data_IF_209580734103
#
_entry.id   IF_209580734103
#
_cell.length_a   1.000
_cell.length_b   1.000
_cell.length_c   1.000
_cell.angle_alpha   90.00
_cell.angle_beta   90.00
_cell.angle_gamma   90.00
#
_symmetry.space_group_name_H-M   'P 1'
#
loop_
_entity.id
_entity.type
_entity.pdbx_description
1 polymer ?
#
# COMPACT_ATOMS: atom_id res chain seq x y z
N UNK A 1 -14.55 7.09 18.51
CA UNK A 1 -13.10 7.15 18.23
C UNK A 1 -12.11 6.30 17.90
N UNK A 2 -12.07 5.64 16.66
CA UNK A 2 -10.48 4.53 16.95
C UNK A 2 -9.25 5.25 17.89
N UNK A 3 -8.42 4.96 18.78
CA UNK A 3 -7.54 4.94 19.05
C UNK A 3 -6.28 5.15 17.94
N UNK A 4 -5.70 6.32 18.31
CA UNK A 4 -4.34 6.50 16.94
C UNK A 4 -3.06 5.58 17.51
N UNK A 5 -3.55 4.14 17.83
CA UNK A 5 -2.29 3.31 18.39
C UNK A 5 -1.71 2.62 17.18
N UNK A 6 -2.35 2.50 16.38
CA UNK A 6 -2.08 1.17 15.06
C UNK A 6 -1.32 1.83 13.97
N UNK A 7 -0.42 3.18 14.35
CA UNK A 7 0.69 3.40 12.98
C UNK A 7 2.43 3.39 13.26
N UNK A 8 2.17 2.41 13.64
CA UNK A 8 3.73 1.29 13.64
C UNK A 8 3.85 1.13 12.64
N UNK A 9 5.10 1.67 12.10
CA UNK A 9 5.51 1.34 10.49
C UNK A 9 6.19 0.34 10.24
N UNK A 10 5.42 -0.79 10.00
CA UNK A 10 6.29 -2.53 9.94
C UNK A 10 7.22 -2.23 9.01
N UNK A 11 8.39 -2.30 9.60
CA UNK A 11 9.54 -2.17 9.01
C UNK A 11 10.22 -3.69 8.62
N UNK A 12 10.96 -4.05 7.46
CA UNK A 12 11.23 -5.67 7.43
C UNK A 12 12.36 -5.44 8.23
N UNK A 13 12.76 -6.66 8.66
CA UNK A 13 13.67 -7.29 9.11
C UNK A 13 14.85 -6.97 8.31
N UNK A 14 16.17 -6.33 8.51
CA UNK A 14 17.57 -6.06 7.81
C UNK A 14 18.51 -7.35 8.01
N UNK A 15 19.28 -7.69 7.01
CA UNK A 15 20.24 -8.13 7.16
C UNK A 15 20.25 -9.40 6.51
N UNK A 16 21.71 -10.50 6.75
CA UNK A 16 21.99 -11.39 5.73
C UNK A 16 21.40 -12.74 6.51
N UNK A 17 21.15 -13.86 5.92
CA UNK A 17 21.42 -15.03 7.19
C UNK A 17 19.82 -15.17 8.25
N UNK A 18 19.11 -14.85 8.01
CA UNK A 18 17.88 -14.59 9.00
C UNK A 18 16.94 -15.84 9.29
N UNK A 19 16.92 -16.14 10.61
CA UNK A 19 15.53 -17.18 10.55
C UNK A 19 14.72 -17.52 9.42
N UNK A 20 14.20 -18.50 9.59
CA UNK A 20 12.68 -19.02 8.41
C UNK A 20 11.67 -17.73 8.89
N UNK A 21 11.53 -17.88 9.95
CA UNK A 21 10.62 -16.60 10.55
C UNK A 21 10.81 -15.72 10.34
N UNK A 22 11.45 -15.00 10.33
CA UNK A 22 11.87 -13.66 10.02
C UNK A 22 11.83 -13.18 8.71
N UNK A 23 11.91 -14.39 7.32
CA UNK A 23 12.15 -14.40 6.23
C UNK A 23 10.72 -14.16 5.83
N UNK A 24 9.99 -14.98 6.56
CA UNK A 24 8.46 -15.09 6.07
C UNK A 24 7.60 -14.25 6.75
N UNK A 25 7.94 -13.46 7.65
CA UNK A 25 7.12 -11.63 8.09
C UNK A 25 7.84 -11.31 6.57
N UNK A 26 9.07 -11.12 6.33
CA UNK A 26 9.50 -10.16 5.31
C UNK A 26 8.65 -10.51 3.95
N UNK A 27 8.54 -11.69 3.68
CA UNK A 27 7.65 -12.02 2.59
C UNK A 27 6.04 -11.75 2.43
N UNK A 28 5.42 -11.91 3.97
CA UNK A 28 4.21 -11.51 3.95
C UNK A 28 4.33 -9.74 4.09
N UNK A 29 5.03 -9.04 4.47
CA UNK A 29 5.00 -7.56 4.38
C UNK A 29 5.42 -7.09 3.03
N UNK A 30 6.19 -7.89 2.30
CA UNK A 30 6.53 -7.60 0.46
C UNK A 30 5.04 -7.47 -0.29
N UNK A 31 4.04 -8.82 0.37
CA UNK A 31 3.16 -8.83 -0.42
C UNK A 31 1.97 -8.26 -0.17
N UNK A 32 2.34 -7.32 0.84
CA UNK A 32 0.91 -6.70 1.01
C UNK A 32 1.44 -5.10 0.53
N UNK A 33 2.95 -4.44 0.68
CA UNK A 33 3.60 -3.91 0.17
C UNK A 33 3.72 -3.13 -1.46
N UNK A 34 4.08 -4.61 -2.26
CA UNK A 34 3.71 -4.56 -3.60
C UNK A 34 2.53 -3.89 -3.93
N UNK A 35 1.16 -4.41 -4.20
CA UNK A 35 0.17 -3.65 -4.90
C UNK A 35 0.11 -2.33 -4.83
N UNK A 36 0.49 -1.89 -3.27
CA UNK A 36 -0.28 -0.78 -2.54
C UNK A 36 1.12 0.69 -3.38
N UNK A 37 2.40 -0.04 -3.20
CA UNK A 37 3.38 0.84 -4.21
C UNK A 37 3.08 0.70 -5.70
N UNK A 38 2.50 -0.18 -6.07
CA UNK A 38 2.25 -0.82 -7.88
C UNK A 38 1.01 0.71 -7.75
N UNK A 39 0.03 0.79 -6.97
CA UNK A 39 -0.85 1.41 -6.94
C UNK A 39 -0.35 3.13 -6.77
N UNK A 40 0.24 3.14 -6.37
CA UNK A 40 1.00 4.73 -6.10
C UNK A 40 1.54 5.17 -7.26
N UNK A 41 2.33 4.62 -7.79
CA UNK A 41 3.07 4.82 -9.35
C UNK A 41 1.74 4.98 -9.96
N UNK A 42 1.31 4.07 -10.07
CA UNK A 42 0.43 4.18 -11.21
C UNK A 42 -0.74 5.86 -11.20
N UNK A 43 -0.98 6.17 -9.82
CA UNK A 43 -1.72 7.34 -9.78
C UNK A 43 -0.72 8.48 -9.47
N UNK A 44 0.35 8.16 -9.68
CA UNK A 44 1.34 9.44 -10.24
C UNK A 44 2.06 9.54 -11.85
N UNK A 45 1.67 8.41 -12.31
CA UNK A 45 1.57 8.26 -13.82
C UNK A 45 0.74 8.87 -14.49
N UNK A 46 -0.30 8.93 -14.28
CA UNK A 46 -1.82 9.40 -14.25
C UNK A 46 -1.73 11.12 -13.67
N UNK A 47 -0.68 11.61 -13.23
CA UNK A 47 -0.82 12.81 -12.44
C UNK A 47 -1.98 13.06 -11.92
N UNK A 48 -3.18 12.19 -11.26
CA UNK A 48 -4.53 12.66 -11.20
C UNK A 48 -4.84 13.14 -10.00
N UNK A 49 -3.39 13.29 -8.83
CA UNK A 49 -3.49 13.79 -7.61
C UNK A 49 -2.81 15.00 -7.66
N UNK A 50 -2.53 15.58 -8.72
CA UNK A 50 -1.86 16.67 -8.79
C UNK A 50 -2.60 18.27 -8.47
N UNK A 51 -4.06 17.78 -8.48
CA UNK A 51 -4.85 19.00 -8.14
C UNK A 51 -6.19 18.64 -7.06
N UNK A 52 -5.13 17.60 -6.30
CA UNK A 52 -6.09 16.63 -4.71
C UNK A 52 -6.26 18.15 -3.41
N UNK A 53 -6.99 18.70 -3.88
CA UNK A 53 -6.42 19.48 -2.31
C UNK A 53 -7.73 18.76 -0.94
N UNK A 54 -7.07 17.95 -0.41
CA UNK A 54 -7.63 17.36 0.96
C UNK A 54 -6.48 16.96 2.32
N UNK A 55 -7.40 16.84 3.39
CA UNK A 55 -6.21 15.78 4.31
C UNK A 55 -5.41 15.06 3.73
N UNK A 56 -3.92 14.54 4.13
CA UNK A 56 -3.48 13.38 4.00
C UNK A 56 -4.23 12.44 4.54
N UNK A 57 -4.93 12.30 5.16
CA UNK A 57 -5.51 11.23 5.30
C UNK A 57 -6.68 10.85 4.56
N UNK A 58 -7.51 11.79 4.19
CA UNK A 58 -8.64 11.71 3.13
C UNK A 58 -7.94 11.56 1.92
N UNK A 59 -6.81 11.86 1.71
CA UNK A 59 -6.00 11.71 0.09
C UNK A 59 -5.38 10.23 0.04
N UNK A 60 -5.14 9.23 1.25
CA UNK A 60 -4.71 7.89 1.62
C UNK A 60 -6.35 7.24 1.17
N UNK A 61 -7.41 7.68 1.89
CA UNK A 61 -8.81 6.68 1.77
C UNK A 61 -8.98 6.70 0.10
N UNK A 62 -9.01 8.17 -0.40
CA UNK A 62 -9.28 7.99 -2.33
C UNK A 62 -8.26 7.09 -3.03
N UNK A 63 -6.82 7.06 -2.70
CA UNK A 63 -5.66 6.44 -3.37
C UNK A 63 -5.83 4.92 -3.06
N UNK A 64 -6.87 4.94 -1.59
CA UNK A 64 -6.72 3.27 -1.37
C UNK A 64 -8.13 2.57 -2.53
N UNK A 65 -9.31 3.14 -2.37
CA UNK A 65 -10.41 3.36 -3.48
C UNK A 65 -10.12 3.13 -4.79
N UNK A 66 -9.58 4.24 -5.19
CA UNK A 66 -9.04 3.73 -6.58
C UNK A 66 -8.36 2.22 -7.20
N UNK A 67 -7.40 2.28 -6.15
CA UNK A 67 -6.78 0.99 -6.02
C UNK A 67 -7.53 -0.08 -6.07
N UNK A 68 -8.51 -0.67 -5.72
CA UNK A 68 -9.54 -1.32 -5.15
C UNK A 68 -10.32 -1.63 -6.53
N UNK A 69 -11.13 -0.28 -6.90
CA UNK A 69 -11.17 -0.33 -8.44
C UNK A 69 -11.26 -1.05 -9.71
N UNK A 70 -9.76 -0.22 -9.35
CA UNK A 70 -8.98 -0.77 -10.41
C UNK A 70 -8.63 -2.29 -10.68
N UNK A 71 -8.16 -2.62 -9.20
CA UNK A 71 -7.73 -4.27 -8.90
C UNK A 71 -8.96 -4.83 -9.74
N UNK A 72 -10.08 -4.50 -9.10
CA UNK A 72 -11.42 -5.45 -9.42
C UNK A 72 -11.70 -5.42 -11.20
N UNK A 73 -11.58 -4.11 -11.65
CA UNK A 73 -11.62 -3.89 -12.83
C UNK A 73 -10.61 -4.98 -14.15
N UNK A 74 -9.54 -5.10 -13.91
CA UNK A 74 -8.02 -6.11 -13.64
C UNK A 74 -9.03 -7.78 -13.63
N UNK A 75 -9.48 -7.77 -12.55
CA UNK A 75 -10.28 -9.17 -12.10
C UNK A 75 -11.14 -9.77 -12.99
N UNK A 76 -11.94 -8.89 -13.49
CA UNK A 76 -13.36 -9.06 -14.57
C UNK A 76 -13.05 -8.83 -15.76
N UNK A 77 -11.81 -8.48 -15.90
CA UNK A 77 -10.91 -8.74 -17.70
C UNK A 77 -10.21 -10.19 -17.51
N UNK A 78 -9.66 -10.43 -16.46
CA UNK A 78 -9.13 -11.84 -17.12
C UNK A 78 -9.76 -12.71 -16.85
#
# INVERSE_FOLDING_TARGET
MPSRADLSVLTPYKGKDKPESQKQANRAHAKLRGPGERANAQLKSWKILRKLRCSPSKAGHLCKAIAVLQNHRIAQAA
#
